data_IF_364649923572
#
_entry.id   IF_364649923572
#
_cell.length_a   1.000
_cell.length_b   1.000
_cell.length_c   1.000
_cell.angle_alpha   90.00
_cell.angle_beta   90.00
_cell.angle_gamma   90.00
#
_symmetry.space_group_name_H-M   'P 1'
#
loop_
_entity.id
_entity.type
_entity.pdbx_description
1 polymer ?
#
# COMPACT_ATOMS: atom_id res chain seq x y z
N UNK A 1 3.94 -15.42 -24.05
CA UNK A 1 4.52 -16.15 -22.84
C UNK A 1 3.96 -17.48 -22.33
N UNK A 2 5.42 -17.89 -21.96
CA UNK A 2 5.19 -19.39 -21.28
C UNK A 2 5.23 -19.86 -20.02
N UNK A 3 4.36 -20.67 -18.75
CA UNK A 3 4.27 -20.78 -17.81
C UNK A 3 4.62 -22.29 -17.64
N UNK A 4 5.62 -22.16 -16.71
CA UNK A 4 6.17 -24.05 -16.52
C UNK A 4 5.13 -24.43 -15.11
N UNK A 5 4.99 -25.68 -15.41
CA UNK A 5 4.77 -26.31 -13.25
C UNK A 5 5.34 -25.49 -12.58
N UNK A 6 5.03 -25.14 -11.26
CA UNK A 6 5.60 -24.98 -10.32
C UNK A 6 6.27 -26.36 -9.46
N UNK A 7 7.59 -26.14 -9.32
CA UNK A 7 8.28 -27.09 -8.60
C UNK A 7 9.47 -28.07 -9.34
N UNK A 8 9.22 -27.44 -10.88
CA UNK A 8 10.17 -27.72 -11.56
C UNK A 8 10.90 -27.17 -12.46
N UNK A 9 11.92 -27.39 -13.13
CA UNK A 9 13.01 -26.74 -13.81
C UNK A 9 12.29 -25.78 -14.95
N UNK A 10 11.19 -25.82 -15.36
CA UNK A 10 10.43 -24.75 -16.53
C UNK A 10 9.79 -23.78 -15.50
N UNK A 11 9.46 -23.95 -14.41
CA UNK A 11 8.97 -23.21 -13.38
C UNK A 11 9.33 -21.70 -13.38
N UNK A 12 8.38 -20.54 -13.33
CA UNK A 12 8.16 -18.98 -13.31
C UNK A 12 8.21 -19.17 -11.64
N UNK A 13 9.27 -18.66 -11.00
CA UNK A 13 9.43 -18.18 -10.01
C UNK A 13 9.24 -16.56 -9.86
N UNK A 14 8.79 -16.13 -8.58
CA UNK A 14 7.96 -14.97 -8.22
C UNK A 14 8.61 -14.94 -6.92
N UNK A 15 9.59 -13.92 -6.24
CA UNK A 15 9.60 -13.83 -4.80
C UNK A 15 9.03 -12.10 -4.09
N UNK A 16 8.18 -12.74 -3.25
CA UNK A 16 7.81 -11.18 -2.43
C UNK A 16 8.19 -10.96 -1.43
N UNK A 17 9.14 -9.34 -1.14
CA UNK A 17 9.42 -9.12 -0.10
C UNK A 17 8.86 -8.41 0.34
N UNK A 18 8.17 -9.18 1.86
CA UNK A 18 6.81 -8.33 2.59
C UNK A 18 6.03 -9.73 2.23
N UNK A 19 5.74 -9.98 3.28
CA UNK A 19 4.78 -11.67 3.57
C UNK A 19 3.26 -11.46 4.05
N UNK A 20 3.09 -9.34 4.22
CA UNK A 20 1.56 -9.35 4.96
C UNK A 20 0.35 -10.08 3.93
N UNK A 21 -0.74 -9.12 4.22
CA UNK A 21 -2.59 -9.40 4.18
C UNK A 21 -2.21 -9.27 2.59
N UNK A 22 -1.90 -8.16 2.06
CA UNK A 22 -1.55 -7.95 0.58
C UNK A 22 -0.82 -9.17 0.14
N UNK A 23 0.21 -8.92 0.25
CA UNK A 23 0.85 -10.33 0.00
C UNK A 23 1.06 -11.38 -0.41
N UNK A 24 -0.10 -11.82 0.53
CA UNK A 24 -1.07 -13.25 0.98
C UNK A 24 -1.58 -12.98 -0.61
N UNK A 25 -2.61 -12.40 -0.82
CA UNK A 25 -3.47 -12.23 -2.00
C UNK A 25 -2.93 -12.27 -3.27
N UNK A 26 -1.61 -11.05 -3.05
CA UNK A 26 -0.78 -11.72 -4.49
C UNK A 26 -0.20 -12.67 -4.56
N UNK A 27 -0.07 -13.50 -3.60
CA UNK A 27 0.77 -15.04 -3.64
C UNK A 27 -0.44 -15.48 -4.19
N UNK A 28 -1.71 -15.97 -3.69
CA UNK A 28 -2.73 -16.53 -4.26
C UNK A 28 -3.26 -16.46 -5.81
N UNK A 29 -3.23 -15.53 -6.06
CA UNK A 29 -3.81 -14.65 -7.44
C UNK A 29 -2.05 -15.38 -8.44
N UNK A 30 -0.63 -14.91 -8.17
CA UNK A 30 0.26 -16.31 -8.80
C UNK A 30 -0.09 -17.42 -8.73
N UNK A 31 -0.23 -18.16 -8.04
CA UNK A 31 -0.28 -19.72 -8.10
C UNK A 31 -1.94 -20.03 -8.48
N UNK A 32 -2.86 -19.26 -8.76
CA UNK A 32 -3.86 -19.35 -10.06
C UNK A 32 -3.15 -19.37 -11.43
N UNK A 33 -2.38 -18.73 -11.75
CA UNK A 33 -1.64 -18.19 -12.92
C UNK A 33 -0.55 -19.46 -13.40
N UNK A 34 -0.23 -20.47 -12.25
CA UNK A 34 0.86 -21.39 -12.20
C UNK A 34 2.04 -20.66 -11.71
N UNK A 35 2.15 -20.03 -11.47
CA UNK A 35 4.16 -19.21 -10.65
C UNK A 35 4.37 -19.84 -9.56
N UNK A 36 5.20 -19.80 -9.81
CA UNK A 36 5.85 -20.46 -8.30
C UNK A 36 6.12 -19.53 -7.37
N UNK A 37 5.66 -19.54 -5.95
CA UNK A 37 5.68 -17.99 -4.96
C UNK A 37 7.15 -18.32 -3.74
N UNK A 38 7.76 -17.57 -3.70
CA UNK A 38 9.14 -17.50 -2.76
C UNK A 38 8.47 -16.52 -1.94
N UNK A 39 7.61 -16.36 -0.38
CA UNK A 39 7.29 -15.51 0.64
C UNK A 39 8.72 -15.30 1.63
N UNK A 40 8.45 -14.17 1.47
CA UNK A 40 9.90 -13.26 2.58
C UNK A 40 9.18 -12.32 3.20
N UNK A 41 9.66 -12.52 4.84
CA UNK A 41 9.20 -11.43 5.70
C UNK A 41 10.60 -11.57 6.69
N UNK A 42 10.25 -10.59 8.17
CA UNK A 42 11.20 -10.45 9.06
C UNK A 42 11.01 -11.29 10.15
N UNK A 43 9.78 -12.07 10.26
CA UNK A 43 9.37 -12.65 10.77
C UNK A 43 8.50 -14.23 10.22
N UNK A 44 9.04 -15.31 11.63
CA UNK A 44 7.65 -16.80 11.03
C UNK A 44 6.28 -16.46 10.55
N UNK A 45 6.20 -17.48 10.09
CA UNK A 45 4.45 -17.31 9.81
C UNK A 45 3.56 -16.12 9.33
N UNK A 46 4.15 -15.09 8.56
CA UNK A 46 3.73 -14.31 7.92
C UNK A 46 2.52 -14.76 7.11
N UNK A 47 1.06 -13.77 6.58
CA UNK A 47 0.54 -14.50 6.05
C UNK A 47 0.33 -15.00 4.99
N UNK A 48 1.38 -14.43 3.99
CA UNK A 48 2.08 -15.30 2.59
C UNK A 48 2.80 -16.11 2.60
N UNK A 49 3.34 -16.55 3.80
CA UNK A 49 4.45 -17.42 4.03
C UNK A 49 3.56 -18.81 4.16
N UNK A 50 2.16 -18.43 4.72
CA UNK A 50 1.10 -19.55 4.53
C UNK A 50 0.62 -20.62 3.79
N UNK A 51 0.66 -20.33 2.62
CA UNK A 51 -0.08 -20.12 1.86
C UNK A 51 1.43 -20.13 -0.04
N UNK A 52 2.20 -19.34 0.45
CA UNK A 52 3.78 -19.89 -0.83
C UNK A 52 4.29 -21.27 -0.82
N UNK A 53 4.84 -21.66 -1.92
CA UNK A 53 5.50 -22.56 -2.00
C UNK A 53 6.79 -22.46 -1.61
N UNK A 54 7.56 -21.61 -0.77
CA UNK A 54 9.03 -21.56 -0.14
C UNK A 54 8.65 -20.19 0.49
N UNK A 55 9.20 -20.30 2.06
CA UNK A 55 8.89 -19.03 3.03
C UNK A 55 10.42 -19.09 3.30
N UNK A 56 11.05 -17.97 3.60
CA UNK A 56 12.03 -17.67 4.32
C UNK A 56 11.88 -16.37 5.23
N UNK A 57 12.54 -16.32 6.31
CA UNK A 57 12.87 -15.42 7.51
C UNK A 57 14.00 -14.55 7.27
N UNK A 58 14.06 -13.56 7.03
CA UNK A 58 15.59 -12.39 7.09
C UNK A 58 15.41 -10.89 7.53
N UNK A 59 16.08 -10.56 7.86
CA UNK A 59 16.20 -8.72 7.62
C UNK A 59 16.30 -8.59 6.16
N UNK A 60 15.33 -8.09 5.72
CA UNK A 60 15.20 -7.47 4.28
C UNK A 60 16.14 -6.01 4.32
N UNK A 61 16.35 -5.73 5.54
CA UNK A 61 16.71 -4.50 5.19
C UNK A 61 18.70 -4.36 5.22
N UNK A 62 18.77 -5.89 5.57
CA UNK A 62 20.79 -6.17 5.47
C UNK A 62 20.31 -6.63 3.84
N UNK A 63 21.33 -5.72 3.04
CA UNK A 63 21.70 -6.06 2.08
C UNK A 63 22.24 -7.67 1.31
N UNK A 64 23.07 -7.83 2.33
CA UNK A 64 24.04 -9.04 2.42
C UNK A 64 23.06 -10.27 2.27
N UNK A 65 22.07 -10.24 3.62
CA UNK A 65 21.18 -11.20 3.44
C UNK A 65 20.04 -11.49 2.54
N UNK A 66 19.45 -10.12 2.01
CA UNK A 66 18.81 -10.16 0.51
C UNK A 66 19.63 -10.73 -0.98
N UNK A 67 20.81 -10.30 -0.70
CA UNK A 67 21.72 -10.65 -1.71
C UNK A 67 21.98 -12.34 -1.47
N UNK A 68 21.90 -12.92 -0.94
CA UNK A 68 22.50 -14.16 -0.54
C UNK A 68 21.12 -15.16 -0.98
N UNK A 69 20.23 -14.45 -0.44
CA UNK A 69 18.94 -14.97 -0.56
C UNK A 69 18.29 -15.28 -2.62
N UNK A 70 18.92 -14.26 -3.11
CA UNK A 70 18.47 -13.54 -4.63
C UNK A 70 18.99 -15.27 -5.07
N UNK A 71 20.36 -15.30 -5.03
CA UNK A 71 21.36 -15.71 -5.81
C UNK A 71 21.06 -17.28 -5.10
N UNK A 72 20.76 -17.51 -3.91
CA UNK A 72 20.32 -19.08 -3.81
C UNK A 72 18.79 -19.38 -4.28
N UNK A 73 17.57 -18.78 -4.41
CA UNK A 73 16.51 -19.11 -4.74
C UNK A 73 16.02 -18.97 -6.45
N UNK A 74 17.11 -18.29 -7.10
CA UNK A 74 17.19 -17.39 -8.69
C UNK A 74 15.72 -17.44 -8.71
N UNK A 75 15.01 -16.48 -8.00
CA UNK A 75 14.04 -15.61 -8.64
C UNK A 75 14.15 -15.40 -10.22
N UNK A 76 13.13 -15.05 -11.24
CA UNK A 76 12.73 -14.82 -12.44
C UNK A 76 12.62 -13.25 -12.21
N UNK A 77 11.37 -12.43 -11.42
CA UNK A 77 11.08 -11.62 -10.50
C UNK A 77 11.18 -11.80 -9.16
N UNK A 78 11.30 -10.36 -8.25
CA UNK A 78 11.43 -9.74 -7.15
C UNK A 78 10.35 -8.84 -6.96
N UNK A 79 8.71 -9.05 -6.28
CA UNK A 79 8.32 -8.26 -6.01
C UNK A 79 8.06 -7.61 -4.49
N UNK A 80 8.79 -5.90 -4.70
CA UNK A 80 8.32 -5.63 -2.92
C UNK A 80 7.01 -5.21 -2.69
N UNK A 81 6.76 -5.26 -1.16
CA UNK A 81 5.68 -5.52 -0.76
C UNK A 81 5.43 -4.69 -0.02
N UNK A 82 6.69 -3.99 0.62
CA UNK A 82 6.79 -3.22 2.12
C UNK A 82 7.93 -2.06 2.08
N UNK A 83 8.15 -1.37 2.36
CA UNK A 83 9.07 -0.17 2.82
C UNK A 83 10.46 -0.35 3.25
N UNK A 84 10.64 -1.90 4.36
CA UNK A 84 11.69 -1.95 5.24
C UNK A 84 12.32 -2.94 4.04
N UNK A 85 13.11 -2.69 3.21
CA UNK A 85 13.82 -3.23 1.93
C UNK A 85 15.13 -2.72 1.67
N UNK A 86 16.61 -3.32 1.79
CA UNK A 86 17.46 -2.58 1.33
C UNK A 86 17.57 -2.52 -0.26
N UNK A 87 16.78 -1.48 -0.70
CA UNK A 87 16.25 -0.92 -1.34
C UNK A 87 17.77 -0.46 -2.83
N UNK A 88 18.88 -0.07 -2.42
CA UNK A 88 19.95 -0.03 -2.53
C UNK A 88 20.30 -1.02 -3.57
N UNK A 89 20.35 -2.60 -2.98
CA UNK A 89 20.98 -3.47 -2.94
C UNK A 89 19.73 -4.16 -4.27
N UNK A 90 18.47 -3.36 -4.01
CA UNK A 90 17.89 -4.23 -5.51
C UNK A 90 18.14 -3.44 -6.73
N UNK A 91 18.54 -2.38 -6.48
CA UNK A 91 19.47 -1.44 -7.39
C UNK A 91 20.45 -2.37 -8.01
N UNK A 92 21.56 -2.98 -7.56
CA UNK A 92 22.02 -3.61 -7.99
C UNK A 92 21.64 -5.65 -8.37
N UNK A 93 21.21 -5.86 -8.12
CA UNK A 93 20.40 -6.73 -8.57
C UNK A 93 20.24 -7.07 -9.58
N UNK A 94 19.10 -5.74 -10.46
CA UNK A 94 18.85 -5.51 -11.23
C UNK A 94 19.86 -4.88 -11.96
N UNK A 95 21.03 -4.15 -11.71
CA UNK A 95 22.16 -4.47 -12.59
C UNK A 95 22.55 -5.09 -13.02
N UNK A 96 22.70 -6.33 -12.08
CA UNK A 96 23.74 -7.55 -12.48
C UNK A 96 22.86 -8.56 -12.73
N UNK A 97 21.40 -8.19 -13.26
CA UNK A 97 20.64 -8.98 -14.15
C UNK A 97 20.17 -10.61 -13.05
N UNK A 98 20.50 -10.45 -12.14
CA UNK A 98 20.08 -11.76 -11.10
C UNK A 98 18.24 -11.75 -11.21
N UNK A 99 17.48 -10.94 -11.25
CA UNK A 99 16.04 -10.64 -11.21
C UNK A 99 15.67 -9.41 -11.66
N UNK A 100 14.49 -9.58 -12.34
CA UNK A 100 13.57 -8.24 -12.56
C UNK A 100 13.09 -7.72 -10.89
N UNK A 101 13.04 -6.82 -10.79
CA UNK A 101 12.14 -6.09 -9.90
C UNK A 101 11.18 -5.37 -10.44
N UNK A 102 10.00 -4.94 -10.09
CA UNK A 102 8.58 -5.18 -10.29
C UNK A 102 8.20 -3.88 -9.22
N UNK A 103 7.61 -2.95 -9.76
CA UNK A 103 7.40 -2.24 -11.17
C UNK A 103 8.93 -2.70 -11.62
N UNK A 104 9.98 -1.44 -10.88
CA UNK A 104 11.27 -1.39 -11.04
C UNK A 104 12.40 -1.24 -9.82
N UNK A 105 13.09 -1.49 -9.05
CA UNK A 105 14.25 -0.98 -8.13
C UNK A 105 13.77 0.71 -7.73
N UNK A 106 14.34 1.26 -9.14
CA UNK A 106 14.28 2.33 -9.32
C UNK A 106 13.07 3.00 -8.53
N UNK A 107 11.87 2.05 -9.13
CA UNK A 107 10.32 3.01 -7.92
C UNK A 107 10.04 2.74 -7.11
N UNK A 108 10.97 1.28 -6.25
CA UNK A 108 10.43 1.03 -4.72
C UNK A 108 11.79 2.08 -4.41
N UNK A 109 13.06 2.20 -4.50
CA UNK A 109 13.71 2.63 -4.13
C UNK A 109 13.51 4.50 -3.90
N UNK A 110 12.41 4.87 -5.25
CA UNK A 110 12.02 6.51 -4.77
C UNK A 110 11.08 6.81 -3.78
N UNK A 111 9.83 5.53 -4.25
CA UNK A 111 8.60 5.91 -3.15
C UNK A 111 8.92 5.44 -1.38
N UNK A 112 9.95 4.65 -1.48
CA UNK A 112 10.20 4.55 -0.09
C UNK A 112 10.88 5.84 1.05
N UNK A 113 10.85 7.05 -0.18
CA UNK A 113 11.58 8.45 0.55
C UNK A 113 10.53 8.98 0.10
N UNK A 114 10.20 9.80 1.28
CA UNK A 114 9.42 10.89 1.16
C UNK A 114 10.15 12.14 0.42
N UNK A 115 11.27 12.69 0.64
CA UNK A 115 11.85 13.63 -0.24
C UNK A 115 11.76 13.06 -1.87
N UNK A 116 12.11 12.12 -1.98
CA UNK A 116 12.60 11.85 -3.22
C UNK A 116 11.18 11.84 -4.21
N UNK A 117 9.85 10.91 -3.51
CA UNK A 117 8.98 11.09 -3.83
C UNK A 117 8.21 12.46 -4.53
N UNK A 118 8.27 13.61 -3.00
CA UNK A 118 7.89 14.27 -3.27
C UNK A 118 8.47 15.29 -4.75
N UNK A 119 9.86 15.26 -4.51
CA UNK A 119 10.63 15.67 -5.45
C UNK A 119 10.40 15.81 -7.17
N UNK A 120 10.39 14.49 -7.10
CA UNK A 120 9.86 13.79 -8.35
C UNK A 120 8.13 14.51 -8.69
N UNK A 121 7.46 14.15 -7.24
CA UNK A 121 6.19 14.80 -8.58
C UNK A 121 5.95 16.57 -8.27
N UNK A 122 6.34 17.54 -7.66
CA UNK A 122 6.28 18.46 -7.11
C UNK A 122 7.69 19.37 -8.23
N UNK A 123 8.82 19.05 -8.18
CA UNK A 123 9.60 19.60 -9.35
C UNK A 123 9.83 19.46 -10.12
N UNK A 124 9.80 17.50 -10.54
CA UNK A 124 9.99 17.60 -11.73
C UNK A 124 8.70 17.40 -12.49
N UNK A 125 7.86 17.03 -12.29
CA UNK A 125 6.57 16.54 -12.83
C UNK A 125 5.36 17.79 -12.81
N UNK A 126 5.87 18.77 -11.95
CA UNK A 126 5.18 20.02 -11.55
C UNK A 126 3.89 19.75 -11.55
N UNK A 127 3.39 18.35 -10.57
CA UNK A 127 2.04 18.35 -10.16
C UNK A 127 1.72 18.96 -8.79
N UNK A 128 0.65 19.63 -9.02
CA UNK A 128 0.40 20.19 -7.73
C UNK A 128 0.43 19.17 -6.45
N UNK A 129 0.84 19.85 -5.40
CA UNK A 129 0.90 19.18 -3.92
C UNK A 129 0.87 20.13 -2.47
N UNK A 130 0.59 19.40 -1.44
CA UNK A 130 0.89 20.29 0.01
C UNK A 130 2.00 21.39 -0.51
N UNK A 131 1.92 22.97 0.01
CA UNK A 131 3.33 23.38 0.21
C UNK A 131 4.13 22.58 1.29
N UNK A 132 5.74 22.54 0.90
CA UNK A 132 6.39 22.00 1.76
C UNK A 132 7.57 22.21 1.84
N UNK A 133 8.30 21.74 2.67
CA UNK A 133 9.78 21.92 3.17
C UNK A 133 10.07 20.75 4.29
N UNK A 134 11.67 20.49 3.55
CA UNK A 134 12.65 19.47 4.52
C UNK A 134 13.40 20.25 5.29
N UNK A 135 13.53 19.72 6.10
CA UNK A 135 13.98 20.12 7.41
C UNK A 135 15.08 19.02 8.45
N UNK A 136 16.74 19.74 7.71
CA UNK A 136 17.29 19.10 8.60
C UNK A 136 17.89 19.07 10.30
N UNK A 137 17.06 20.12 11.13
CA UNK A 137 17.44 20.78 12.29
C UNK A 137 15.98 20.96 12.48
N UNK A 138 15.61 21.44 13.92
CA UNK A 138 14.70 21.93 14.67
C UNK A 138 14.81 23.56 13.85
N UNK A 139 15.77 24.10 13.95
CA UNK A 139 15.36 25.50 13.48
C UNK A 139 15.13 25.73 12.13
N UNK A 140 15.71 24.67 11.04
CA UNK A 140 14.83 24.45 10.05
C UNK A 140 13.59 24.14 10.21
N UNK A 141 13.34 23.84 10.94
CA UNK A 141 11.42 23.27 10.67
C UNK A 141 10.40 24.17 12.02
N UNK A 142 11.05 24.92 12.68
CA UNK A 142 10.92 26.30 12.83
C UNK A 142 10.65 27.56 12.36
N UNK A 143 11.85 27.88 11.66
CA UNK A 143 11.58 28.63 10.38
C UNK A 143 10.52 28.06 9.21
N UNK A 144 10.38 26.96 8.63
CA UNK A 144 9.58 26.55 7.57
C UNK A 144 7.99 26.51 7.74
N UNK A 145 7.79 26.05 9.51
CA UNK A 145 6.61 26.09 9.74
C UNK A 145 6.02 27.81 10.01
N UNK A 146 7.00 28.60 10.19
CA UNK A 146 6.54 30.08 10.39
C UNK A 146 6.20 30.44 8.84
N UNK A 147 6.76 29.51 7.80
CA UNK A 147 6.68 30.22 5.90
C UNK A 147 5.39 29.69 5.36
N UNK A 148 5.58 27.90 5.82
CA UNK A 148 4.12 27.37 5.48
C UNK A 148 2.68 27.90 6.25
N UNK A 149 3.02 27.89 7.61
CA UNK A 149 1.64 28.31 8.45
C UNK A 149 1.11 27.19 8.74
N UNK A 150 0.05 27.39 9.75
CA UNK A 150 -0.39 25.98 10.55
C UNK A 150 -2.31 26.16 10.11
N UNK A 151 -2.99 24.98 10.08
CA UNK A 151 -2.57 23.46 10.32
C UNK A 151 -1.54 23.19 9.40
N UNK A 152 -0.41 22.63 9.97
CA UNK A 152 0.70 22.08 9.26
C UNK A 152 0.93 20.28 9.51
N UNK A 153 1.50 19.58 9.21
CA UNK A 153 1.95 18.30 9.59
C UNK A 153 3.57 18.05 9.42
N UNK A 154 4.41 17.41 9.84
CA UNK A 154 5.32 17.37 10.30
C UNK A 154 5.49 15.45 10.57
N UNK A 155 6.48 14.83 9.77
CA UNK A 155 6.41 13.09 9.12
C UNK A 155 7.97 13.07 8.83
N UNK A 156 8.41 12.03 9.20
CA UNK A 156 9.76 11.62 9.12
C UNK A 156 9.69 11.17 7.34
N UNK A 157 10.79 11.91 6.79
CA UNK A 157 10.97 11.08 5.54
C UNK A 157 11.26 9.82 5.36
N UNK A 158 11.32 8.84 6.33
CA UNK A 158 11.34 7.51 5.69
C UNK A 158 10.07 6.62 7.19
N UNK A 159 9.30 7.07 6.87
CA UNK A 159 8.36 6.30 7.84
C UNK A 159 6.61 5.72 6.81
N UNK A 160 6.13 4.80 7.66
CA UNK A 160 4.24 4.77 6.76
C UNK A 160 3.77 4.52 8.04
N UNK A 161 2.24 4.06 7.45
CA UNK A 161 1.11 4.09 8.35
C UNK A 161 0.74 5.48 9.56
N UNK A 162 1.35 6.20 9.23
CA UNK A 162 2.01 7.54 10.33
C UNK A 162 2.30 7.80 11.02
N UNK A 163 3.10 6.58 11.00
CA UNK A 163 4.67 6.51 12.56
C UNK A 163 5.27 7.95 12.71
N UNK A 164 5.19 8.47 13.66
CA UNK A 164 5.84 9.53 13.90
C UNK A 164 5.55 11.08 13.16
N UNK A 165 4.49 11.06 12.92
CA UNK A 165 3.30 12.13 12.00
C UNK A 165 2.87 12.69 13.14
N UNK A 166 2.59 14.15 13.24
CA UNK A 166 2.14 15.18 14.02
C UNK A 166 1.40 16.47 13.09
N UNK A 167 0.26 16.71 13.48
CA UNK A 167 -0.70 17.81 13.08
C UNK A 167 -0.30 18.79 14.13
N UNK A 168 0.16 20.12 13.34
CA UNK A 168 0.41 20.99 14.62
C UNK A 168 -0.63 22.27 14.41
N UNK A 169 -0.83 22.59 14.71
CA UNK A 169 -1.97 23.85 15.25
C UNK A 169 -1.36 25.38 15.91
N UNK A 170 -0.32 25.22 16.20
CA UNK A 170 0.32 26.39 16.47
C UNK A 170 1.82 26.03 16.60
N UNK A 171 3.17 27.02 16.85
CA UNK A 171 4.00 27.14 16.79
C UNK A 171 4.48 26.13 18.44
N UNK A 172 3.86 26.22 19.28
CA UNK A 172 4.34 25.95 20.17
C UNK A 172 4.63 24.05 20.61
N UNK A 173 3.85 23.41 19.26
CA UNK A 173 3.96 22.08 19.22
C UNK A 173 4.97 21.88 18.20
N UNK A 174 5.84 22.58 17.73
CA UNK A 174 7.29 22.27 16.92
C UNK A 174 8.23 21.37 17.82
N UNK A 175 8.52 21.51 18.62
CA UNK A 175 9.61 20.62 19.03
C UNK A 175 9.35 19.72 19.97
N UNK A 176 7.67 19.51 20.40
CA UNK A 176 7.54 17.84 20.40
C UNK A 176 7.69 16.93 19.23
N UNK A 177 6.34 17.26 17.83
CA UNK A 177 6.62 16.93 16.85
C UNK A 177 7.93 16.76 16.10
N UNK A 178 8.76 17.57 16.29
CA UNK A 178 10.59 16.88 15.90
C UNK A 178 10.90 16.04 16.47
N UNK A 179 10.82 15.84 17.97
CA UNK A 179 11.46 14.53 19.24
C UNK A 179 10.48 13.61 18.53
N UNK A 180 9.15 13.21 18.12
CA UNK A 180 8.36 12.59 18.01
C UNK A 180 8.90 11.97 17.25
N UNK A 181 9.29 12.77 15.48
CA UNK A 181 9.55 12.22 14.32
C UNK A 181 11.15 11.77 14.40
N UNK A 182 11.90 11.93 15.41
CA UNK A 182 13.20 11.19 15.92
C UNK A 182 13.02 10.16 16.09
N UNK A 183 12.32 10.02 17.45
CA UNK A 183 12.22 8.87 17.68
C UNK A 183 12.05 7.69 17.03
N UNK A 184 10.60 8.31 16.09
CA UNK A 184 9.95 6.97 15.40
C UNK A 184 10.34 6.47 13.95
N UNK A 185 11.43 7.20 13.50
CA UNK A 185 11.86 7.01 12.55
C UNK A 185 12.65 5.98 12.29
N UNK A 186 12.64 5.17 11.06
CA UNK A 186 13.29 3.82 10.69
C UNK A 186 14.43 4.00 10.61
N UNK A 187 15.16 5.24 10.31
CA UNK A 187 16.75 5.35 9.95
C UNK A 187 17.15 6.53 10.65
N UNK A 188 18.24 6.79 11.39
CA UNK A 188 19.27 7.37 12.35
C UNK A 188 19.09 9.10 11.60
N UNK A 189 18.19 9.07 10.35
CA UNK A 189 18.45 10.47 9.97
C UNK A 189 17.92 11.55 10.02
N UNK A 190 18.25 12.17 10.97
CA UNK A 190 17.55 13.53 11.44
C UNK A 190 16.79 14.16 10.52
N UNK A 191 15.64 13.92 9.72
CA UNK A 191 15.66 14.87 8.49
C UNK A 191 13.49 14.57 8.24
N UNK A 192 13.05 15.53 8.22
CA UNK A 192 11.32 15.62 8.82
C UNK A 192 10.85 16.51 6.96
N UNK A 193 9.78 16.12 6.66
CA UNK A 193 9.15 16.74 5.85
C UNK A 193 8.11 17.82 6.49
N UNK A 194 7.92 18.82 6.35
CA UNK A 194 6.61 19.50 6.76
C UNK A 194 5.81 20.14 5.52
N UNK A 195 4.38 19.98 5.60
CA UNK A 195 3.38 19.88 4.81
C UNK A 195 2.41 20.85 5.36
N UNK A 196 1.66 21.89 4.62
CA UNK A 196 0.42 22.80 5.04
C UNK A 196 -0.37 21.58 4.83
N UNK A 197 -1.59 21.75 5.40
CA UNK A 197 -2.79 20.91 5.52
C UNK A 197 -3.58 21.48 4.22
N UNK A 198 -4.16 20.71 3.55
CA UNK A 198 -4.74 20.64 2.44
C UNK A 198 -6.24 20.97 3.02
N UNK A 199 -7.40 21.59 2.67
CA UNK A 199 -8.43 21.38 2.97
C UNK A 199 -9.20 20.55 1.83
N UNK A 200 -9.31 19.57 1.42
CA UNK A 200 -9.75 18.75 0.92
C UNK A 200 -11.52 18.61 1.32
N UNK A 201 -11.98 18.49 0.19
CA UNK A 201 -13.79 17.31 0.19
C UNK A 201 -13.79 16.07 0.79
N UNK A 202 -12.68 15.25 0.42
CA UNK A 202 -12.10 13.85 0.40
C UNK A 202 -10.81 13.61 -0.22
N UNK A 203 -10.30 12.17 0.32
CA UNK A 203 -9.45 11.63 -0.37
C UNK A 203 -9.56 10.22 -0.99
N UNK A 204 -8.88 10.17 -2.27
CA UNK A 204 -9.33 9.00 -2.99
C UNK A 204 -7.87 8.23 -3.16
N UNK A 205 -7.96 7.23 -3.11
CA UNK A 205 -6.64 5.97 -4.13
C UNK A 205 -7.17 6.07 -5.19
N UNK A 206 -6.28 6.56 -6.19
CA UNK A 206 -6.30 6.06 -8.36
C UNK A 206 -5.77 4.50 -8.40
N UNK A 207 -6.32 3.60 -8.20
CA UNK A 207 -5.21 2.98 -8.41
C UNK A 207 -4.92 2.59 -10.17
N UNK A 208 -3.59 2.56 -10.83
CA UNK A 208 -2.86 2.76 -11.51
C UNK A 208 -2.27 1.31 -11.81
N UNK A 209 -2.62 0.54 -13.01
CA UNK A 209 -2.41 -0.23 -13.79
C UNK A 209 -1.24 -0.45 -14.84
N UNK A 210 0.21 -0.88 -14.81
CA UNK A 210 0.69 -0.59 -16.12
C UNK A 210 1.09 -1.52 -16.34
N UNK A 211 0.51 -2.21 -17.77
CA UNK A 211 0.40 -3.48 -18.16
C UNK A 211 1.31 -3.45 -19.24
N UNK A 212 1.28 -4.81 -20.42
CA UNK A 212 1.94 -4.63 -21.54
C UNK A 212 0.95 -4.02 -22.33
N UNK A 213 -0.42 -4.14 -22.19
CA UNK A 213 -1.24 -3.39 -23.27
C UNK A 213 -1.57 -2.33 -22.41
N UNK A 214 -0.78 -1.15 -21.98
CA UNK A 214 -0.86 0.45 -21.65
C UNK A 214 -1.38 0.54 -19.95
N UNK A 215 -1.44 1.63 -19.71
CA UNK A 215 -2.06 2.03 -18.43
C UNK A 215 -3.35 1.81 -18.47
N UNK A 216 -3.56 1.83 -17.78
CA UNK A 216 -5.08 1.12 -17.44
C UNK A 216 -5.69 1.95 -15.72
N UNK A 217 -6.69 2.52 -15.24
CA UNK A 217 -6.91 3.14 -14.20
C UNK A 217 -8.35 2.39 -14.01
N UNK A 218 -8.68 2.46 -12.12
CA UNK A 218 -9.61 1.83 -11.93
C UNK A 218 -11.00 2.79 -11.55
N UNK A 219 -11.48 2.22 -11.41
CA UNK A 219 -13.00 3.37 -10.52
C UNK A 219 -12.25 3.51 -9.50
N UNK A 220 -12.43 5.15 -8.87
CA UNK A 220 -11.61 6.10 -7.60
C UNK A 220 -12.22 5.31 -6.46
N UNK A 221 -11.70 4.61 -5.47
CA UNK A 221 -11.39 4.28 -4.41
C UNK A 221 -11.74 5.17 -3.39
N UNK A 222 -12.91 5.90 -2.36
CA UNK A 222 -12.94 6.75 -1.42
C UNK A 222 -12.40 5.87 -0.16
N UNK A 223 -11.86 6.51 0.31
CA UNK A 223 -11.70 5.73 2.07
C UNK A 223 -11.92 6.61 3.36
N UNK A 224 -11.78 6.41 4.72
CA UNK A 224 -11.56 6.83 5.72
C UNK A 224 -10.42 6.63 6.36
N UNK A 225 -9.59 7.52 7.03
CA UNK A 225 -8.53 6.83 7.51
C UNK A 225 -8.74 7.66 8.76
N UNK A 226 -8.45 6.89 10.45
CA UNK A 226 -8.38 7.25 11.49
C UNK A 226 -6.63 7.39 12.04
N UNK A 227 -6.15 8.39 12.51
CA UNK A 227 -4.62 8.79 13.12
C UNK A 227 -3.72 7.99 12.32
N UNK A 228 -4.23 8.15 10.25
CA UNK A 228 -3.08 7.64 9.51
C UNK A 228 -3.19 5.98 9.48
N UNK A 229 -4.23 5.30 9.89
CA UNK A 229 -4.25 4.15 9.48
C UNK A 229 -6.16 4.10 8.68
N UNK A 230 -5.63 3.34 7.53
CA UNK A 230 -7.14 2.97 6.93
C UNK A 230 -7.90 2.07 7.77
N UNK A 231 -9.59 2.42 7.58
CA UNK A 231 -10.33 2.07 8.61
C UNK A 231 -11.73 1.26 7.72
N UNK A 232 -11.58 1.65 6.77
CA UNK A 232 -12.93 1.69 5.44
C UNK A 232 -12.76 2.41 3.74
N UNK A 233 -13.26 1.51 3.13
CA UNK A 233 -12.71 2.10 1.97
C UNK A 233 -14.17 1.81 1.11
N UNK A 234 -14.66 2.03 -0.33
CA UNK A 234 -15.27 2.12 -0.61
C UNK A 234 -15.24 2.06 -2.33
N UNK A 235 -15.82 1.85 -3.34
CA UNK A 235 -15.94 1.74 -4.84
C UNK A 235 -17.24 1.83 -5.79
N UNK A 236 -17.23 2.98 -6.72
CA UNK A 236 -16.94 3.94 -6.54
C UNK A 236 -16.50 4.86 -5.68
N UNK A 237 -15.78 5.66 -5.94
CA UNK A 237 -16.33 7.18 -5.35
C UNK A 237 -16.52 8.17 -6.31
N UNK A 238 -17.51 8.35 -5.64
CA UNK A 238 -18.39 9.77 -6.62
C UNK A 238 -17.55 10.99 -6.69
N UNK A 239 -17.14 11.46 -8.07
CA UNK A 239 -16.58 12.93 -8.04
C UNK A 239 -17.18 13.18 -9.73
N UNK A 240 -16.25 14.98 -9.83
CA UNK A 240 -16.60 15.22 -11.06
C UNK A 240 -15.59 15.10 -11.64
N UNK A 241 -16.48 14.92 -13.40
CA UNK A 241 -15.65 14.55 -14.31
C UNK A 241 -14.06 15.17 -14.29
N UNK A 242 -14.39 16.22 -14.34
CA UNK A 242 -12.83 17.17 -14.16
C UNK A 242 -11.95 16.59 -13.01
N UNK A 243 -12.70 16.46 -12.23
CA UNK A 243 -11.61 16.41 -10.90
C UNK A 243 -11.13 14.42 -11.60
N UNK A 244 -11.79 14.04 -11.77
CA UNK A 244 -11.53 12.23 -12.23
C UNK A 244 -10.06 12.47 -13.33
N UNK A 245 -10.69 13.49 -14.19
CA UNK A 245 -9.56 13.57 -15.62
C UNK A 245 -8.73 13.99 -15.17
N UNK A 246 -8.24 15.21 -13.91
CA UNK A 246 -7.15 15.45 -13.21
C UNK A 246 -6.59 14.35 -12.41
N UNK A 247 -7.31 13.44 -11.79
CA UNK A 247 -6.57 12.24 -10.90
C UNK A 247 -5.97 11.53 -11.62
N UNK A 248 -6.73 11.25 -12.68
CA UNK A 248 -5.88 10.02 -13.92
C UNK A 248 -4.70 10.33 -14.58
N UNK A 249 -4.73 11.64 -14.90
CA UNK A 249 -3.60 12.46 -15.67
C UNK A 249 -2.36 12.50 -14.67
N UNK A 250 -2.60 12.98 -13.00
CA UNK A 250 -1.79 13.17 -12.72
C UNK A 250 -0.97 11.65 -11.96
N UNK A 251 -2.19 11.07 -11.67
CA UNK A 251 -1.43 9.20 -11.67
C UNK A 251 -0.81 8.58 -12.70
N UNK A 252 -1.42 8.58 -13.68
CA UNK A 252 -0.80 8.11 -15.29
C UNK A 252 1.00 9.36 -15.59
N UNK A 253 0.94 10.06 -15.20
CA UNK A 253 2.59 10.91 -14.62
C UNK A 253 3.04 10.46 -14.17
N UNK A 254 2.64 10.27 -12.77
CA UNK A 254 3.73 9.81 -11.99
C UNK A 254 4.06 8.54 -11.34
N UNK A 255 3.37 7.59 -12.74
CA UNK A 255 3.85 6.17 -12.47
C UNK A 255 4.19 5.97 -14.33
N UNK A 256 4.34 6.76 -15.05
CA UNK A 256 5.37 6.76 -16.49
C UNK A 256 7.01 6.97 -15.83
N UNK A 257 6.27 7.92 -14.87
CA UNK A 257 8.24 8.71 -14.02
C UNK A 257 8.65 7.40 -13.45
N UNK A 258 8.15 6.64 -12.79
CA UNK A 258 8.36 5.59 -11.77
C UNK A 258 8.91 4.20 -12.60
N UNK A 259 8.29 4.19 -14.12
CA UNK A 259 8.34 2.99 -14.94
C UNK A 259 8.18 1.42 -14.63
N UNK A 260 8.19 0.82 -15.52
CA UNK A 260 8.07 -0.56 -14.92
C UNK A 260 6.14 -1.00 -15.39
N UNK A 261 5.95 -2.27 -15.25
CA UNK A 261 4.61 -3.38 -14.83
C UNK A 261 4.77 -3.28 -13.67
N UNK A 262 2.99 -3.46 -13.61
CA UNK A 262 2.64 -3.43 -12.15
C UNK A 262 1.28 -2.71 -11.50
N UNK A 263 0.93 -2.72 -10.27
CA UNK A 263 -0.05 -1.60 -9.45
C UNK A 263 0.29 -0.79 -9.05
N UNK A 264 -0.54 0.36 -8.90
CA UNK A 264 0.33 1.51 -8.10
C UNK A 264 -0.94 2.10 -7.97
N UNK A 265 -0.76 2.25 -5.84
CA UNK A 265 -2.16 3.38 -5.59
C UNK A 265 -1.84 4.60 -5.06
N UNK A 266 -2.08 5.41 -5.86
CA UNK A 266 -1.76 6.70 -6.18
C UNK A 266 -3.07 7.74 -5.04
N UNK A 267 -2.07 8.31 -4.08
CA UNK A 267 -2.96 8.80 -2.84
C UNK A 267 -3.61 10.96 -3.66
N UNK A 268 -4.84 10.88 -3.30
CA UNK A 268 -4.92 12.52 -4.21
C UNK A 268 -6.02 13.16 -3.06
N UNK A 269 -5.45 14.36 -2.34
CA UNK A 269 -6.72 15.14 -2.17
C UNK A 269 -7.49 15.58 -3.26
N UNK A 270 -8.78 15.47 -3.12
CA UNK A 270 -9.79 16.41 -3.56
C UNK A 270 -10.85 17.35 -2.84
N UNK A 271 -11.12 18.53 -3.84
CA UNK A 271 -11.86 19.14 -3.06
C UNK A 271 -12.45 20.17 -4.54
N UNK A 272 -13.91 20.06 -4.98
CA UNK A 272 -14.34 20.37 -6.20
C UNK A 272 -13.83 19.78 -7.30
N UNK A 273 -13.92 20.48 -8.37
CA UNK A 273 -12.79 19.93 -9.60
C UNK A 273 -10.94 20.47 -8.90
N UNK A 274 -10.27 20.49 -7.99
CA UNK A 274 -9.27 20.55 -7.51
C UNK A 274 -8.51 19.35 -6.85
N UNK A 275 -7.45 19.26 -7.34
CA UNK A 275 -6.83 18.17 -7.11
C UNK A 275 -5.08 18.01 -6.97
N UNK A 276 -5.44 17.49 -5.60
CA UNK A 276 -3.33 17.14 -5.29
C UNK A 276 -2.80 16.21 -5.19
N UNK A 277 -1.24 16.14 -5.10
CA UNK A 277 -1.10 14.50 -5.61
C UNK A 277 -0.48 14.74 -4.05
N UNK A 278 -0.45 13.49 -2.79
CA UNK A 278 -0.73 13.45 -1.69
C UNK A 278 0.82 12.42 -1.95
N UNK A 279 0.69 10.65 -2.27
CA UNK A 279 1.71 9.69 -1.76
C UNK A 279 1.25 8.78 -3.68
N UNK A 280 2.67 7.64 -3.50
CA UNK A 280 2.00 6.86 -4.42
C UNK A 280 3.47 5.52 -3.73
N UNK A 281 2.39 4.43 -3.83
CA UNK A 281 3.04 2.94 -3.63
C UNK A 281 3.17 2.31 -4.77
N UNK A 282 4.45 2.23 -4.82
CA UNK A 282 4.60 0.78 -6.56
C UNK A 282 3.94 -0.22 -6.14
N UNK A 283 2.97 -0.80 -5.53
CA UNK A 283 2.30 -1.97 -5.39
C UNK A 283 1.13 -1.47 -4.85
N UNK A 284 0.11 -3.18 -4.56
CA UNK A 284 -0.95 -3.60 -3.89
C UNK A 284 -1.10 -2.13 -2.96
N UNK A 285 -2.58 -1.49 -2.70
CA UNK A 285 -2.27 -0.40 -1.58
C UNK A 285 -4.12 -1.25 -0.70
N UNK A 286 -3.69 -1.01 0.51
CA UNK A 286 -4.64 -1.47 1.56
C UNK A 286 -6.47 -0.87 1.33
N UNK A 287 -6.20 0.33 0.89
CA UNK A 287 -7.78 0.68 0.39
C UNK A 287 -8.21 -0.26 -0.51
N UNK A 288 -7.52 -0.86 -1.59
CA UNK A 288 -7.98 -1.62 -2.60
C UNK A 288 -7.97 -3.05 -1.89
N UNK A 289 -8.24 -3.56 -1.02
CA UNK A 289 -8.62 -4.69 -0.32
C UNK A 289 -10.01 -4.52 -0.96
N UNK A 290 -11.03 -3.22 -1.01
CA UNK A 290 -12.53 -3.20 -1.45
C UNK A 290 -12.41 -4.08 -3.17
N UNK A 291 -11.14 -4.35 -4.30
CA UNK A 291 -11.59 -4.62 -4.98
C UNK A 291 -11.98 -6.09 -5.09
N UNK A 292 -11.32 -6.67 -4.29
CA UNK A 292 -12.05 -8.45 -4.15
C UNK A 292 -13.36 -8.72 -4.29
N UNK A 293 -14.02 -7.74 -4.18
CA UNK A 293 -15.66 -7.83 -4.21
C UNK A 293 -16.60 -6.50 -5.49
N UNK A 294 -15.58 -5.35 -5.59
CA UNK A 294 -15.63 -4.68 -6.37
C UNK A 294 -16.08 -4.65 -7.78
N UNK A 295 -14.54 -5.48 -8.17
CA UNK A 295 -14.27 -5.46 -9.53
C UNK A 295 -13.99 -7.29 -10.42
N UNK A 296 -14.19 -7.20 -11.04
CA UNK A 296 -13.47 -8.67 -11.89
C UNK A 296 -12.49 -9.18 -11.55
N UNK A 297 -11.17 -8.31 -11.82
CA UNK A 297 -9.99 -8.41 -11.27
C UNK A 297 -9.83 -7.59 -10.19
N UNK A 298 -9.47 -8.16 -8.91
CA UNK A 298 -8.79 -7.26 -7.74
C UNK A 298 -7.56 -6.71 -7.92
N UNK A 299 -7.31 -5.98 -7.19
CA UNK A 299 -5.96 -4.83 -7.64
C UNK A 299 -4.89 -6.23 -7.34
N UNK A 300 -5.01 -6.94 -6.49
CA UNK A 300 -3.79 -8.43 -6.66
C UNK A 300 -4.04 -9.23 -8.22
N UNK A 301 -5.27 -9.70 -8.72
CA UNK A 301 -5.21 -9.84 -10.12
C UNK A 301 -4.83 -9.19 -10.61
N UNK A 302 -4.59 -7.86 -11.04
CA UNK A 302 -4.38 -6.83 -11.45
C UNK A 302 -2.97 -6.83 -11.72
N UNK A 303 -2.23 -7.06 -10.00
CA UNK A 303 -0.87 -7.03 -10.26
C UNK A 303 -0.18 -8.18 -10.70
N UNK A 304 -0.83 -9.22 -10.70
CA UNK A 304 0.04 -10.80 -10.75
C UNK A 304 -0.16 -10.48 -12.23
N UNK A 305 -1.02 -10.11 -12.95
CA UNK A 305 -1.17 -10.19 -14.53
C UNK A 305 0.06 -9.35 -15.26
N UNK A 306 -0.24 -7.94 -14.65
CA UNK A 306 0.80 -7.16 -15.09
C UNK A 306 2.16 -7.20 -14.79
N UNK A 307 2.66 -8.06 -13.24
CA UNK A 307 4.11 -8.35 -12.97
C UNK A 307 4.42 -9.69 -13.97
N UNK A 308 3.04 -10.70 -14.95
CA UNK A 308 3.13 -11.59 -15.47
C UNK A 308 3.21 -10.83 -17.05
N UNK A 309 3.24 -9.94 -17.22
CA UNK A 309 3.06 -9.38 -18.75
C UNK A 309 2.26 -9.80 -19.78
N UNK A 310 0.77 -9.97 -19.00
CA UNK A 310 -0.30 -10.12 -18.96
C UNK A 310 -0.94 -9.20 -19.28
N UNK A 311 -2.41 -9.27 -20.25
CA UNK A 311 -3.38 -7.89 -20.55
C UNK A 311 -3.67 -7.77 -19.24
N UNK A 312 -4.74 -6.60 -18.68
CA UNK A 312 -5.61 -6.39 -17.59
C UNK A 312 -6.65 -5.65 -18.12
N UNK A 313 -7.94 -5.85 -16.99
CA UNK A 313 -9.37 -5.09 -17.32
C UNK A 313 -9.64 -4.99 -15.59
N UNK A 314 -9.87 -3.52 -15.65
CA UNK A 314 -10.27 -2.75 -14.28
C UNK A 314 -12.08 -2.52 -14.54
N UNK A 315 -12.45 -3.78 -15.62
CA UNK A 315 -13.72 -3.54 -15.17
C UNK A 315 -14.62 -3.61 -13.85
N UNK A 316 -15.22 -2.29 -13.18
CA UNK A 316 -16.16 -2.52 -12.10
C UNK A 316 -17.14 -3.68 -12.33
N UNK A 317 -17.25 -4.57 -10.87
CA UNK A 317 -18.35 -5.71 -11.24
C UNK A 317 -19.49 -4.86 -10.44
N UNK A 318 -19.41 -4.27 -9.74
CA UNK A 318 -20.34 -3.64 -8.36
C UNK A 318 -19.95 -2.80 -7.58
N UNK A 319 -20.97 -1.67 -6.76
CA UNK A 319 -20.35 -0.99 -5.85
C UNK A 319 -19.76 -1.94 -4.55
N UNK A 320 -18.99 -1.69 -4.25
CA UNK A 320 -18.07 -2.24 -3.15
C UNK A 320 -17.54 -1.88 -1.76
N UNK A 321 -17.42 -2.25 -0.61
CA UNK A 321 -17.22 -1.66 0.34
C UNK A 321 -15.79 -2.50 1.12
N UNK A 322 -15.13 -2.04 1.96
CA UNK A 322 -14.44 -2.85 3.08
C UNK A 322 -14.79 -2.00 3.99
N UNK A 323 -14.51 -3.15 5.51
CA UNK A 323 -14.72 -2.23 6.90
C UNK A 323 -13.42 -3.27 7.55
N UNK A 324 -12.46 -2.97 7.92
CA UNK A 324 -11.56 -3.50 8.92
C UNK A 324 -11.68 -4.33 10.37
N UNK A 325 -11.47 -5.50 10.23
CA UNK A 325 -11.74 -6.24 11.58
C UNK A 325 -9.96 -5.77 12.79
N UNK A 326 -10.47 -5.37 13.45
CA UNK A 326 -8.59 -5.12 14.31
C UNK A 326 -8.80 -6.56 15.48
N UNK A 327 -7.57 -6.07 15.81
CA UNK A 327 -7.32 -7.55 17.08
C UNK A 327 -7.43 -6.90 18.10
N UNK A 328 -7.70 -5.94 18.64
CA UNK A 328 -8.36 -5.49 20.21
C UNK A 328 -7.44 -6.02 21.38
N UNK A 329 -6.85 -6.32 21.47
CA UNK A 329 -5.82 -6.87 22.48
C UNK A 329 -4.05 -7.44 22.07
N UNK A 330 -3.38 -7.41 23.32
CA UNK A 330 -2.15 -7.67 22.24
C UNK A 330 -1.73 -9.45 22.99
N UNK A 331 -1.87 -9.83 21.67
CA UNK A 331 -1.76 -12.08 21.73
C UNK A 331 -1.09 -12.27 20.84
N UNK A 332 -0.73 -13.26 20.85
CA UNK A 332 0.04 -14.22 19.99
C UNK A 332 -0.81 -15.28 20.07
N UNK A 333 -1.54 -15.47 18.36
CA UNK A 333 -2.52 -16.36 17.89
C UNK A 333 -3.82 -16.06 18.48
N UNK A 334 -4.69 -15.25 18.35
CA UNK A 334 -6.03 -14.96 18.56
C UNK A 334 -7.32 -15.73 18.22
N UNK A 335 -8.29 -16.40 18.38
CA UNK A 335 -9.61 -16.89 17.77
C UNK A 335 -10.14 -15.54 17.39
N UNK A 336 -11.75 -15.53 16.34
CA UNK A 336 -12.89 -15.03 15.96
C UNK A 336 -13.96 -15.64 16.29
N UNK A 337 -14.68 -15.21 16.73
CA UNK A 337 -16.03 -15.52 17.13
C UNK A 337 -17.33 -14.21 16.27
N UNK A 338 -18.22 -14.77 16.20
CA UNK A 338 -19.55 -14.24 15.30
C UNK A 338 -19.26 -14.11 13.37
N UNK A 339 -18.10 -15.35 13.00
CA UNK A 339 -17.85 -14.78 11.95
C UNK A 339 -19.12 -15.91 10.97
N UNK A 340 -19.81 -16.67 11.74
CA UNK A 340 -21.09 -17.01 11.19
C UNK A 340 -22.36 -16.06 10.80
N UNK A 341 -22.27 -15.21 12.00
CA UNK A 341 -23.07 -14.00 12.49
C UNK A 341 -22.82 -12.80 11.15
N UNK A 342 -21.24 -12.77 10.76
CA UNK A 342 -20.57 -11.55 10.01
C UNK A 342 -21.38 -12.17 8.23
N UNK A 343 -21.09 -13.65 8.04
CA UNK A 343 -21.15 -14.11 6.70
C UNK A 343 -22.49 -13.92 6.38
N UNK A 344 -23.81 -14.11 7.38
CA UNK A 344 -25.18 -14.19 7.34
C UNK A 344 -25.20 -12.66 6.42
N UNK A 345 -24.74 -11.36 6.75
CA UNK A 345 -24.76 -10.05 5.96
C UNK A 345 -25.41 -10.74 4.20
N UNK A 346 -26.06 -10.02 3.48
CA UNK A 346 -26.05 -10.38 2.65
C UNK A 346 -25.02 -9.80 1.73
N UNK A 347 -24.40 -10.58 0.70
CA UNK A 347 -23.19 -10.23 -0.29
C UNK A 347 -22.28 -10.17 0.00
N UNK A 348 -21.71 -10.37 1.56
CA UNK A 348 -20.72 -10.51 2.66
C UNK A 348 -19.60 -11.09 2.22
N UNK A 349 -18.31 -10.43 2.37
CA UNK A 349 -16.90 -11.70 2.48
C UNK A 349 -16.35 -11.36 3.60
N UNK A 350 -15.87 -12.52 4.02
CA UNK A 350 -14.81 -12.16 5.27
C UNK A 350 -13.47 -12.53 4.90
N UNK A 351 -12.21 -11.26 5.06
CA UNK A 351 -10.98 -11.92 4.77
C UNK A 351 -10.22 -11.89 6.62
N UNK A 352 -9.81 -13.18 7.07
CA UNK A 352 -9.40 -13.61 8.31
C UNK A 352 -7.60 -13.50 7.88
N UNK A 353 -6.71 -12.73 8.06
CA UNK A 353 -5.43 -11.92 7.55
C UNK A 353 -4.19 -13.61 8.23
N UNK A 354 -4.50 -14.52 8.89
CA UNK A 354 -3.63 -15.24 9.66
C UNK A 354 -2.76 -14.85 10.13
N UNK A 355 -2.31 -13.06 10.87
CA UNK A 355 -1.20 -12.78 11.03
C UNK A 355 -0.95 -13.49 12.46
N UNK A 356 0.20 -13.65 12.87
CA UNK A 356 0.55 -14.74 14.04
C UNK A 356 0.24 -13.62 15.51
N UNK A 357 0.77 -12.48 15.61
CA UNK A 357 0.10 -11.54 16.18
C UNK A 357 -0.76 -10.89 16.20
N UNK A 358 -1.31 -10.34 17.89
CA UNK A 358 -2.60 -9.26 18.19
C UNK A 358 -1.80 -8.45 18.53
N UNK A 359 -2.41 -6.75 18.20
CA UNK A 359 -2.16 -5.38 18.86
C UNK A 359 -3.71 -4.91 18.90
N UNK A 360 -4.09 -4.02 19.92
CA UNK A 360 -4.87 -3.11 19.75
C UNK A 360 -5.51 -2.36 18.43
N UNK A 361 -4.77 -1.75 17.64
CA UNK A 361 -4.78 -1.28 16.52
C UNK A 361 -4.46 -2.15 14.90
N UNK A 362 -3.93 -3.53 15.45
CA UNK A 362 -3.43 -4.07 14.26
C UNK A 362 -4.96 -4.36 13.70
N UNK A 363 -4.50 -4.11 12.24
CA UNK A 363 -5.91 -5.11 11.06
C UNK A 363 -5.75 -6.37 11.37
N UNK A 364 -6.75 -7.50 11.58
CA UNK A 364 -6.18 -9.08 11.21
C UNK A 364 -7.40 -9.48 10.09
N UNK A 365 -8.12 -8.43 10.17
CA UNK A 365 -8.73 -9.25 9.05
C UNK A 365 -9.46 -7.70 8.49
N UNK A 366 -10.80 -7.99 7.39
CA UNK A 366 -10.96 -7.11 6.48
C UNK A 366 -12.90 -7.72 6.23
N UNK A 367 -13.83 -7.22 6.54
CA UNK A 367 -15.12 -6.98 6.07
C UNK A 367 -15.48 -6.92 4.50
N UNK A 368 -16.06 -7.42 3.59
CA UNK A 368 -16.10 -6.74 2.48
C UNK A 368 -17.19 -7.10 2.24
N UNK A 369 -18.12 -5.99 1.59
CA UNK A 369 -19.62 -6.30 0.84
C UNK A 369 -19.63 -5.63 -0.27
N UNK A 370 -20.72 -5.88 -1.17
CA UNK A 370 -21.49 -5.52 -2.14
C UNK A 370 -22.83 -4.75 -1.87
N UNK A 371 -23.29 -3.93 -2.83
CA UNK A 371 -24.49 -3.12 -2.68
C UNK A 371 -25.23 -2.62 -4.01
N UNK A 372 -26.21 -2.38 -4.04
CA UNK A 372 -26.41 -1.35 -5.14
C UNK A 372 -26.09 -0.01 -5.15
N UNK A 373 -25.90 0.44 -3.95
CA UNK A 373 -25.23 2.04 -3.73
C UNK A 373 -23.86 1.57 -2.83
N UNK A 374 -22.99 2.32 -2.97
CA UNK A 374 -21.37 2.53 -1.93
C UNK A 374 -21.85 2.86 -0.91
N UNK A 375 -23.25 3.41 -0.07
CA UNK A 375 -23.45 3.40 0.89
C UNK A 375 -24.48 2.32 1.56
N UNK A 376 -24.71 1.66 0.61
CA UNK A 376 -25.45 0.21 1.21
C UNK A 376 -24.29 -0.86 1.52
N UNK A 377 -23.51 -0.98 0.54
CA UNK A 377 -22.07 -1.59 0.75
C UNK A 377 -21.46 -1.67 1.36
N UNK A 378 -21.22 -0.03 2.22
CA UNK A 378 -20.50 0.29 3.37
C UNK A 378 -21.29 -0.33 4.91
N UNK A 379 -22.83 0.04 4.47
CA UNK A 379 -23.70 -0.39 5.88
C UNK A 379 -23.11 -1.55 5.93
N UNK A 380 -23.28 -2.87 4.83
CA UNK A 380 -23.06 -3.91 5.22
C UNK A 380 -21.69 -4.43 5.63
N UNK A 381 -20.62 -3.56 5.17
CA UNK A 381 -19.31 -3.75 5.01
C UNK A 381 -18.92 -3.94 6.90
N UNK A 382 -19.48 -2.75 7.64
CA UNK A 382 -19.62 -2.43 8.91
C UNK A 382 -20.22 -3.55 9.75
N UNK A 383 -21.52 -4.11 9.38
CA UNK A 383 -22.24 -4.61 10.15
C UNK A 383 -21.54 -5.72 10.35
N UNK A 384 -21.44 -6.34 9.14
CA UNK A 384 -19.85 -7.68 8.65
C UNK A 384 -18.90 -7.66 9.90
N UNK A 385 -18.26 -6.51 9.70
CA UNK A 385 -16.99 -6.28 10.55
C UNK A 385 -17.25 -6.49 11.98
N UNK A 386 -18.45 -5.64 12.58
CA UNK A 386 -18.79 -5.88 14.12
C UNK A 386 -19.19 -6.73 14.69
N UNK A 387 -19.64 -7.97 13.47
CA UNK A 387 -20.17 -9.20 13.57
C UNK A 387 -19.03 -10.08 14.54
N UNK A 388 -17.91 -9.44 14.03
CA UNK A 388 -16.64 -10.32 14.11
C UNK A 388 -16.29 -10.21 16.04
N UNK A 389 -15.74 -10.78 16.99
CA UNK A 389 -15.00 -10.43 17.89
C UNK A 389 -13.63 -11.17 18.03
N UNK A 390 -12.61 -10.43 18.36
CA UNK A 390 -11.38 -11.40 18.47
C UNK A 390 -11.42 -11.73 19.84
N UNK A 391 -10.98 -13.08 20.49
CA UNK A 391 -10.85 -13.79 21.61
C UNK A 391 -9.78 -14.30 22.00
N UNK A 392 -9.40 -14.55 23.14
CA UNK A 392 -8.07 -15.09 23.16
C UNK A 392 -8.06 -16.54 23.11
N UNK A 393 -7.30 -17.69 23.09
CA UNK A 393 -7.28 -19.06 22.95
C UNK A 393 -6.66 -19.57 24.21
#
# INVERSE_FOLDING_TARGET
MRIGTPLSPAAVKVMLLGSGELGKEVVIELQRLGVETIAVDRYADAPAQQVAHRAHVIDMTDARALRALVESERPHLIVPEIEAIATDELLRIEEDKLATVIPTARAAHITMNRERIRRLAAEELKLPTSPYAFCASLADLQAATAGIGFPCFVKPVMSSSGKGQSRLKSAGEVEKAWDKAMTAGRVKEARVIVEGEIAFDFEITELTVRAVDGTHFCEPIGHVQFDGDYVESWQPQQMSKTALAKARDMAGKVTAALGGHGIFGVELFVKGDEVWFSEVSPRPHDTGLVTLVSQYQSEFALHARAIMGLPVSTALKSPGASAVVYGGMEEKGIAFEGVDEALRVPESELRLFGKPQSYMKRRMGVALARGATTDEARLRAKTCASAIKTVKV
#
